data_IF_044187817958
#
_entry.id   IF_044187817958
#
_cell.length_a   1.000
_cell.length_b   1.000
_cell.length_c   1.000
_cell.angle_alpha   90.00
_cell.angle_beta   90.00
_cell.angle_gamma   90.00
#
_symmetry.space_group_name_H-M   'P 1'
#
loop_
_entity.id
_entity.type
_entity.pdbx_description
1 polymer ?
#
# COMPACT_ATOMS: atom_id res chain seq x y z
N UNK A 1 -3.84 -6.71 -4.58
CA UNK A 1 -4.48 -5.77 -4.12
C UNK A 1 -4.45 -3.94 -4.71
N UNK A 2 -3.02 -3.98 -4.87
CA UNK A 2 -2.94 -2.53 -5.58
C UNK A 2 -3.36 -2.71 -7.05
N UNK A 3 -3.40 -3.44 -8.02
CA UNK A 3 -3.68 -3.93 -8.95
C UNK A 3 -5.07 -3.72 -9.31
N UNK A 4 -6.00 -4.03 -8.36
CA UNK A 4 -7.26 -3.99 -8.50
C UNK A 4 -7.68 -3.20 -7.98
N UNK A 5 -7.16 -2.30 -7.54
CA UNK A 5 -7.79 -1.04 -6.63
C UNK A 5 -7.58 0.11 -7.92
N UNK A 6 -6.21 0.27 -8.92
CA UNK A 6 -5.85 0.93 -9.83
C UNK A 6 -6.90 0.83 -10.86
N UNK A 7 -7.55 -0.25 -11.17
CA UNK A 7 -8.46 -0.76 -12.32
C UNK A 7 -9.71 0.07 -12.21
N UNK A 8 -10.27 0.48 -11.08
CA UNK A 8 -11.04 1.93 -11.09
C UNK A 8 -10.74 3.41 -11.60
N UNK A 9 -9.49 3.34 -11.66
CA UNK A 9 -9.15 4.72 -12.25
C UNK A 9 -8.53 4.46 -13.62
N UNK A 10 -7.80 3.69 -13.83
CA UNK A 10 -7.03 2.96 -14.73
C UNK A 10 -8.14 2.16 -15.71
N UNK A 11 -7.38 2.43 -17.22
CA UNK A 11 -7.92 1.08 -18.15
C UNK A 11 -7.21 -0.35 -17.91
N UNK A 12 -7.47 -0.94 -17.35
CA UNK A 12 -6.21 -2.12 -16.94
C UNK A 12 -7.65 -3.25 -16.82
N UNK A 13 -6.75 -4.28 -17.81
CA UNK A 13 -7.33 -5.94 -17.38
C UNK A 13 -8.16 -6.68 -16.28
N UNK A 14 -9.20 -6.80 -16.64
CA UNK A 14 -9.75 -7.46 -15.15
C UNK A 14 -8.94 -8.52 -14.41
N UNK A 15 -8.60 -8.72 -13.64
CA UNK A 15 -7.57 -10.21 -12.43
C UNK A 15 -8.04 -10.93 -12.66
N UNK A 16 -8.02 -12.16 -13.72
CA UNK A 16 -8.78 -12.99 -13.66
C UNK A 16 -7.59 -14.22 -13.46
N UNK A 17 -7.44 -14.92 -12.60
CA UNK A 17 -6.12 -16.11 -12.53
C UNK A 17 -7.16 -17.37 -13.24
N UNK A 18 -6.26 -18.52 -14.05
CA UNK A 18 -6.91 -19.33 -14.73
C UNK A 18 -7.46 -20.54 -13.88
N UNK A 19 -8.23 -21.09 -14.25
CA UNK A 19 -8.74 -22.21 -13.51
C UNK A 19 -7.79 -23.49 -12.95
N UNK A 20 -6.51 -23.61 -13.50
CA UNK A 20 -5.81 -24.64 -13.53
C UNK A 20 -4.19 -24.32 -13.39
N UNK A 21 -3.81 -22.95 -13.01
CA UNK A 21 -2.26 -23.08 -12.88
C UNK A 21 -1.66 -24.31 -12.00
N UNK A 22 -1.02 -25.55 -12.36
CA UNK A 22 -0.74 -26.33 -11.43
C UNK A 22 0.88 -25.84 -11.55
N UNK A 23 1.28 -24.86 -11.69
CA UNK A 23 3.25 -24.53 -11.77
C UNK A 23 3.24 -22.46 -11.34
N UNK A 24 4.49 -22.72 -10.42
CA UNK A 24 4.56 -21.46 -9.97
C UNK A 24 5.01 -20.72 -10.94
N UNK A 25 5.68 -21.16 -11.86
CA UNK A 25 6.01 -20.30 -13.12
C UNK A 25 5.21 -20.02 -13.94
N UNK A 26 4.07 -20.23 -13.93
CA UNK A 26 2.77 -19.59 -15.01
C UNK A 26 2.11 -18.68 -14.20
N UNK A 27 1.82 -18.88 -12.90
CA UNK A 27 1.20 -18.05 -11.85
C UNK A 27 1.96 -16.93 -11.69
N UNK A 28 3.51 -16.81 -11.89
CA UNK A 28 4.64 -15.70 -11.83
C UNK A 28 4.65 -15.22 -13.23
N UNK A 29 4.25 -16.00 -14.35
CA UNK A 29 4.37 -15.50 -15.69
C UNK A 29 2.65 -14.42 -15.96
N UNK A 30 1.91 -15.19 -15.70
CA UNK A 30 0.54 -13.94 -15.40
C UNK A 30 0.46 -12.92 -14.35
N UNK A 31 1.19 -13.26 -13.42
CA UNK A 31 1.54 -11.67 -12.44
C UNK A 31 1.83 -10.74 -13.44
N UNK A 32 3.17 -11.33 -13.45
CA UNK A 32 3.94 -10.37 -14.22
C UNK A 32 3.50 -9.56 -15.58
N UNK A 33 2.39 -10.14 -16.38
CA UNK A 33 2.07 -9.45 -17.50
C UNK A 33 0.81 -8.86 -16.85
N UNK A 34 0.11 -8.76 -16.08
CA UNK A 34 -0.62 -7.76 -15.29
C UNK A 34 0.49 -6.55 -14.62
N UNK A 35 1.35 -7.03 -14.07
CA UNK A 35 1.94 -5.78 -13.03
C UNK A 35 2.43 -4.76 -14.04
N UNK A 36 2.99 -5.34 -15.44
CA UNK A 36 3.74 -4.70 -16.53
C UNK A 36 2.61 -3.84 -17.23
N UNK A 37 1.35 -3.73 -16.91
CA UNK A 37 0.54 -2.81 -17.30
C UNK A 37 0.39 -1.50 -16.41
N UNK A 38 0.74 -2.05 -14.91
CA UNK A 38 0.93 -0.98 -14.86
C UNK A 38 1.55 -0.08 -14.42
N UNK A 39 3.17 -0.70 -15.08
CA UNK A 39 4.33 0.25 -14.94
C UNK A 39 4.20 1.36 -16.28
N UNK A 40 3.40 1.38 -16.93
CA UNK A 40 2.75 2.36 -17.79
C UNK A 40 2.01 3.58 -17.19
N UNK A 41 1.48 3.12 -16.49
CA UNK A 41 1.19 4.53 -15.09
C UNK A 41 2.14 4.55 -14.19
N UNK A 42 2.55 5.91 -13.32
CA UNK A 42 3.32 6.41 -13.47
C UNK A 42 3.66 5.85 -11.48
N UNK A 43 3.55 4.69 -11.78
CA UNK A 43 3.58 3.88 -10.12
C UNK A 43 4.62 3.31 -10.11
N UNK A 44 5.50 3.02 -10.91
CA UNK A 44 7.15 1.81 -11.09
C UNK A 44 7.01 1.88 -9.57
N UNK A 45 7.38 2.83 -8.44
CA UNK A 45 7.71 3.25 -7.16
C UNK A 45 7.38 1.82 -6.40
N UNK A 46 5.99 1.25 -6.75
CA UNK A 46 5.08 0.25 -5.82
C UNK A 46 5.38 -1.26 -6.65
N UNK A 47 5.68 -1.22 -7.92
CA UNK A 47 5.06 -2.30 -8.72
C UNK A 47 6.42 -2.73 -9.51
N UNK A 48 7.79 -2.42 -9.43
CA UNK A 48 9.20 -2.48 -9.91
C UNK A 48 9.52 -3.63 -9.57
N UNK A 49 9.99 -4.68 -10.81
CA UNK A 49 9.84 -6.10 -11.10
C UNK A 49 10.55 -6.83 -9.97
N UNK A 50 11.55 -5.85 -9.21
CA UNK A 50 12.37 -6.92 -8.02
C UNK A 50 11.61 -7.77 -6.97
N UNK A 51 10.64 -6.87 -6.95
CA UNK A 51 9.75 -7.92 -5.71
C UNK A 51 8.96 -9.04 -6.27
N UNK A 52 8.78 -8.95 -7.75
CA UNK A 52 7.94 -10.62 -7.88
C UNK A 52 9.20 -11.38 -8.24
N UNK A 53 10.71 -10.82 -8.78
CA UNK A 53 11.71 -11.54 -9.09
C UNK A 53 12.82 -12.43 -7.63
N UNK A 54 12.37 -11.94 -6.69
CA UNK A 54 12.79 -12.35 -5.48
C UNK A 54 11.92 -13.10 -4.78
N UNK A 55 10.49 -13.61 -5.38
CA UNK A 55 9.30 -14.51 -4.39
C UNK A 55 9.80 -15.97 -5.46
N UNK A 56 10.58 -16.75 -5.48
CA UNK A 56 10.26 -17.86 -5.58
C UNK A 56 8.80 -18.22 -5.54
N UNK A 57 8.37 -18.78 -6.29
CA UNK A 57 7.02 -18.77 -6.57
C UNK A 57 6.57 -20.24 -6.35
N UNK A 58 6.00 -21.07 -5.60
CA UNK A 58 5.91 -22.50 -4.83
C UNK A 58 5.44 -23.25 -6.11
N UNK A 59 6.55 -24.68 -6.46
CA UNK A 59 6.51 -25.79 -7.03
C UNK A 59 5.20 -27.04 -6.47
N UNK A 60 4.69 -26.47 -5.12
CA UNK A 60 3.75 -27.14 -4.58
C UNK A 60 2.07 -27.02 -5.21
N UNK A 61 1.71 -27.90 -5.75
CA UNK A 61 0.28 -27.56 -6.42
C UNK A 61 -0.65 -26.58 -5.52
N UNK A 62 -0.52 -27.60 -4.44
CA UNK A 62 -1.62 -26.96 -3.48
C UNK A 62 -1.13 -25.11 -2.87
N UNK A 63 -0.35 -25.06 -2.81
CA UNK A 63 0.10 -23.68 -2.56
C UNK A 63 -0.35 -22.77 -3.39
N UNK A 64 0.05 -23.11 -4.73
CA UNK A 64 -0.21 -22.90 -5.93
C UNK A 64 -1.95 -22.16 -6.41
N UNK A 65 -2.31 -23.50 -5.85
CA UNK A 65 -3.72 -23.73 -5.54
C UNK A 65 -4.39 -22.25 -4.81
N UNK A 66 -4.07 -22.61 -3.30
CA UNK A 66 -4.04 -21.53 -2.27
C UNK A 66 -4.17 -20.00 -2.73
N UNK A 67 -2.77 -19.94 -3.07
CA UNK A 67 -2.28 -18.38 -3.84
C UNK A 67 -3.81 -18.03 -5.05
N UNK A 68 -3.95 -18.60 -5.93
CA UNK A 68 -5.18 -18.62 -6.98
C UNK A 68 -6.84 -18.23 -6.16
N UNK A 69 -6.61 -19.19 -4.97
CA UNK A 69 -7.95 -18.63 -4.54
C UNK A 69 -7.86 -17.95 -3.29
N UNK A 70 -6.47 -16.88 -3.12
CA UNK A 70 -6.52 -16.20 -2.40
C UNK A 70 -6.54 -14.71 -3.66
N UNK A 71 -6.12 -14.72 -4.79
CA UNK A 71 -6.16 -13.81 -5.66
C UNK A 71 -7.38 -13.58 -6.03
N UNK A 72 -8.18 -14.71 -6.44
CA UNK A 72 -9.24 -14.62 -7.13
C UNK A 72 -10.43 -14.00 -6.04
N UNK A 73 -10.09 -14.24 -4.42
CA UNK A 73 -10.94 -13.24 -3.24
C UNK A 73 -10.80 -12.23 -3.30
N UNK A 74 -10.00 -11.92 -3.02
CA UNK A 74 -9.28 -10.05 -3.44
C UNK A 74 -10.00 -9.69 -4.59
N UNK A 75 -9.69 -10.21 -6.21
CA UNK A 75 -10.53 -9.65 -7.39
C UNK A 75 -11.80 -9.35 -7.13
N UNK A 76 -12.33 -10.51 -6.58
CA UNK A 76 -13.90 -9.82 -5.88
C UNK A 76 -14.34 -9.39 -5.15
N UNK A 77 -13.56 -8.43 -4.33
CA UNK A 77 -13.41 -7.47 -3.51
C UNK A 77 -13.36 -6.19 -3.82
N UNK A 78 -14.24 -5.00 -3.75
CA UNK A 78 -13.71 -3.90 -3.85
C UNK A 78 -12.86 -3.21 -3.33
N UNK A 79 -12.01 -3.60 -3.30
CA UNK A 79 -10.86 -2.34 -2.52
C UNK A 79 -10.85 -1.37 -1.77
N UNK A 80 -11.43 -0.52 -2.97
CA UNK A 80 -11.58 1.21 -3.10
C UNK A 80 -13.05 1.17 -2.00
N UNK A 81 -13.53 -0.01 -1.49
CA UNK A 81 -14.51 0.63 -0.35
C UNK A 81 -14.05 0.45 1.46
N UNK A 82 -13.11 -0.26 0.88
CA UNK A 82 -12.15 -0.51 2.42
C UNK A 82 -11.57 0.71 3.13
N UNK A 83 -11.89 1.39 4.10
CA UNK A 83 -11.54 2.16 4.85
C UNK A 83 -9.74 2.30 5.04
N UNK A 84 -9.06 3.63 5.15
CA UNK A 84 -7.91 3.64 5.31
C UNK A 84 -7.33 2.83 6.74
N UNK A 85 -8.51 3.06 7.60
CA UNK A 85 -8.03 2.68 9.31
C UNK A 85 -8.24 0.82 9.33
N UNK A 86 -8.99 0.45 8.43
CA UNK A 86 -9.24 -0.75 8.11
C UNK A 86 -8.04 -1.29 7.65
N UNK A 87 -7.33 -1.05 6.66
CA UNK A 87 -6.36 -1.06 6.11
C UNK A 87 -5.03 -1.60 6.86
N UNK A 88 -5.28 -0.53 7.83
CA UNK A 88 -4.04 0.11 8.98
C UNK A 88 -3.96 -1.00 10.09
N UNK A 89 -5.12 -1.47 10.59
CA UNK A 89 -5.66 -2.14 11.42
C UNK A 89 -5.65 -3.71 10.76
N UNK A 90 -5.93 -3.72 9.56
CA UNK A 90 -5.39 -5.40 9.52
C UNK A 90 -3.61 -5.52 9.15
N UNK A 91 -2.80 -4.89 8.55
CA UNK A 91 -1.72 -4.77 8.57
C UNK A 91 -1.21 -4.95 9.77
N UNK A 92 -1.64 -4.44 10.95
CA UNK A 92 -0.92 -4.37 12.33
C UNK A 92 -1.10 -5.85 13.07
N UNK A 93 -2.73 -6.27 12.61
CA UNK A 93 -2.62 -8.10 12.67
C UNK A 93 -2.36 -8.60 12.27
N UNK A 94 -1.26 -8.74 11.33
CA UNK A 94 -0.56 -9.46 10.25
C UNK A 94 0.98 -9.94 11.06
N UNK A 95 1.23 -8.67 11.72
CA UNK A 95 2.64 -8.77 12.15
C UNK A 95 2.29 -9.24 14.05
N UNK A 96 3.04 -10.44 13.86
CA UNK A 96 3.56 -10.79 15.30
C UNK A 96 3.72 -9.93 16.59
N UNK A 97 2.84 -9.64 17.43
CA UNK A 97 3.27 -8.84 18.65
C UNK A 97 4.44 -8.71 19.04
N UNK A 98 5.44 -9.84 19.26
CA UNK A 98 6.85 -9.70 19.03
C UNK A 98 7.79 -8.61 18.47
N UNK A 99 7.30 -8.86 17.44
CA UNK A 99 8.06 -8.14 15.91
C UNK A 99 7.61 -6.64 16.20
N UNK A 100 6.36 -6.43 16.43
CA UNK A 100 5.77 -4.96 16.77
C UNK A 100 6.46 -4.13 17.40
N UNK A 101 6.71 -4.57 18.54
CA UNK A 101 7.27 -4.26 19.93
C UNK A 101 9.02 -3.95 19.66
N UNK A 102 9.49 -4.74 19.12
CA UNK A 102 11.13 -4.94 18.38
C UNK A 102 11.11 -3.61 17.36
N UNK A 103 10.26 -3.76 16.38
CA UNK A 103 10.16 -2.58 15.43
C UNK A 103 9.63 -1.24 15.64
N UNK A 104 9.07 -0.90 17.17
CA UNK A 104 8.46 0.12 17.09
C UNK A 104 6.88 0.86 16.54
N UNK A 105 6.71 -0.65 15.42
CA UNK A 105 5.68 -0.73 14.63
C UNK A 105 4.22 -0.36 15.02
N UNK A 106 4.13 0.64 15.68
CA UNK A 106 2.38 1.15 16.07
C UNK A 106 1.97 2.13 15.38
N UNK A 107 0.76 1.27 14.79
CA UNK A 107 -0.13 2.34 14.30
C UNK A 107 -0.90 3.77 15.15
N UNK A 108 -0.90 5.03 14.48
CA UNK A 108 -1.15 5.92 15.34
C UNK A 108 -2.74 5.92 15.19
N UNK A 109 -4.08 6.02 16.10
CA UNK A 109 -5.26 6.25 15.73
C UNK A 109 -5.44 7.06 14.79
N UNK A 110 -6.20 7.21 13.90
CA UNK A 110 -6.93 8.62 12.88
C UNK A 110 -7.62 9.43 13.74
N UNK A 111 -8.41 9.54 14.81
CA UNK A 111 -8.67 10.98 16.13
C UNK A 111 -7.59 11.48 16.76
N UNK A 112 -6.43 10.49 16.85
CA UNK A 112 -5.07 11.25 17.89
C UNK A 112 -4.33 11.94 17.08
N UNK A 113 -4.62 11.68 15.75
CA UNK A 113 -3.79 12.23 14.56
C UNK A 113 -4.75 13.48 14.24
N UNK A 114 -5.80 13.63 14.12
CA UNK A 114 -6.69 14.57 13.75
C UNK A 114 -6.62 15.55 14.98
N UNK A 115 -6.67 15.20 16.11
CA UNK A 115 -6.84 16.06 17.21
C UNK A 115 -5.08 16.69 17.26
N UNK A 116 -3.85 16.28 17.18
CA UNK A 116 -2.60 16.83 16.92
C UNK A 116 -2.81 18.22 15.47
N UNK A 117 -3.26 17.62 14.79
CA UNK A 117 -3.55 18.45 13.16
C UNK A 117 -4.30 19.94 13.70
N UNK A 118 -5.39 19.45 14.69
CA UNK A 118 -6.52 20.68 14.52
C UNK A 118 -5.24 22.02 15.38
N UNK A 119 -4.35 20.96 16.53
CA UNK A 119 -3.33 22.24 17.11
C UNK A 119 -2.38 22.95 16.65
N UNK A 120 -1.90 22.04 15.60
CA UNK A 120 -0.31 22.17 14.96
C UNK A 120 -0.87 22.59 13.27
N UNK A 121 -1.83 22.58 13.21
CA UNK A 121 -1.65 22.94 11.39
C UNK A 121 -2.52 23.99 11.47
N UNK A 122 -2.29 25.50 11.63
CA UNK A 122 -2.98 26.67 11.36
C UNK A 122 -3.30 27.09 9.76
N UNK A 123 -2.85 27.01 8.98
CA UNK A 123 -2.87 26.92 7.67
C UNK A 123 -2.89 26.12 6.60
N UNK A 124 -4.00 26.49 5.37
CA UNK A 124 -3.61 25.46 4.42
C UNK A 124 -3.11 25.24 3.61
N UNK A 125 -1.67 26.06 4.05
CA UNK A 125 -0.35 26.56 2.92
C UNK A 125 0.42 26.07 3.82
N UNK A 126 0.68 25.80 5.18
CA UNK A 126 1.84 25.53 5.91
C UNK A 126 2.44 23.87 5.61
N UNK A 127 3.69 23.87 5.69
CA UNK A 127 4.48 22.71 5.37
C UNK A 127 4.50 21.86 6.94
N UNK A 128 4.03 20.28 6.23
CA UNK A 128 3.85 19.54 7.06
C UNK A 128 5.13 18.69 6.83
N UNK A 129 6.01 18.19 7.64
CA UNK A 129 7.06 17.21 7.87
C UNK A 129 6.67 16.13 8.93
N UNK A 130 6.45 14.74 8.65
CA UNK A 130 6.66 13.64 9.47
C UNK A 130 7.59 12.85 9.68
N UNK A 131 8.29 12.89 10.66
CA UNK A 131 10.18 12.16 10.27
C UNK A 131 10.26 10.82 10.60
N UNK A 132 9.34 10.42 10.90
CA UNK A 132 8.83 9.09 10.92
C UNK A 132 7.28 8.19 10.34
N UNK A 133 7.50 8.70 9.52
CA UNK A 133 5.77 8.63 8.90
C UNK A 133 4.91 7.39 9.23
N UNK A 134 5.72 6.11 8.87
CA UNK A 134 5.36 4.72 8.72
C UNK A 134 4.29 4.46 7.86
N UNK A 135 3.28 3.87 7.79
CA UNK A 135 2.47 3.91 6.60
C UNK A 135 1.81 5.00 6.24
N UNK A 136 2.06 6.23 6.99
CA UNK A 136 1.17 7.85 6.50
C UNK A 136 0.36 8.52 7.14
N UNK A 137 -0.08 7.61 7.93
CA UNK A 137 -1.38 8.52 8.63
C UNK A 137 -1.34 9.79 8.88
N UNK A 138 -0.55 10.22 9.67
CA UNK A 138 -0.39 11.89 9.44
C UNK A 138 -0.37 12.37 8.08
N UNK A 139 0.01 12.20 7.04
CA UNK A 139 0.29 12.88 6.00
C UNK A 139 -1.02 12.63 4.89
N UNK A 140 -1.45 11.28 5.37
CA UNK A 140 -3.16 11.54 4.55
C UNK A 140 -3.99 12.25 5.54
N UNK A 141 -3.92 12.32 6.50
CA UNK A 141 -4.80 13.15 7.65
C UNK A 141 -4.66 14.69 7.33
N UNK A 142 -3.21 14.61 7.42
CA UNK A 142 -3.03 16.16 6.69
C UNK A 142 -3.40 16.90 5.76
N UNK A 143 -3.33 16.31 4.61
CA UNK A 143 -3.68 16.37 3.46
C UNK A 143 -5.38 16.59 3.42
N UNK A 144 -6.24 15.88 4.26
CA UNK A 144 -7.79 15.37 4.55
C UNK A 144 -8.15 16.79 4.89
N UNK A 145 -6.75 17.60 6.39
CA UNK A 145 -7.44 18.42 7.03
C UNK A 145 -7.03 19.95 6.02
N UNK A 146 -6.13 20.08 5.04
CA UNK A 146 -5.99 20.87 4.22
C UNK A 146 -7.02 21.30 3.20
N UNK A 147 -7.84 20.01 2.98
CA UNK A 147 -8.67 20.35 1.87
C UNK A 147 -9.80 20.19 2.85
N UNK A 148 -10.62 20.29 3.48
CA UNK A 148 -11.44 20.65 4.69
C UNK A 148 -11.54 22.34 5.29
N UNK A 149 -10.21 22.45 5.17
CA UNK A 149 -10.14 24.16 5.33
C UNK A 149 -10.39 25.13 4.12
N UNK A 150 -9.90 24.47 2.97
CA UNK A 150 -10.01 25.03 1.86
C UNK A 150 -10.68 24.11 0.52
N UNK A 151 -11.57 23.30 0.28
CA UNK A 151 -12.36 22.56 -0.44
C UNK A 151 -11.63 22.67 -2.14
N UNK A 152 -11.05 23.97 -2.20
CA UNK A 152 -10.86 25.01 -3.36
C UNK A 152 -9.49 24.73 -3.94
N UNK A 153 -8.34 24.25 -2.52
CA UNK A 153 -7.32 23.83 -3.23
C UNK A 153 -7.12 22.66 -4.23
N UNK A 154 -6.01 22.66 -5.09
CA UNK A 154 -5.52 22.02 -5.64
C UNK A 154 -4.83 20.92 -5.09
N UNK A 155 -4.93 19.83 -6.21
CA UNK A 155 -4.04 18.49 -4.87
C UNK A 155 -3.12 18.51 -5.27
N UNK A 156 -2.17 19.67 -6.74
CA UNK A 156 -0.67 19.56 -6.98
C UNK A 156 -0.52 21.10 -5.85
N UNK A 157 -1.11 21.54 -5.52
CA UNK A 157 -0.62 22.94 -4.61
C UNK A 157 -0.24 22.23 -3.30
N UNK A 158 -1.35 20.77 -2.59
CA UNK A 158 -0.98 20.38 -1.24
C UNK A 158 0.33 19.22 -1.58
N UNK A 159 0.63 18.21 -2.46
CA UNK A 159 1.63 17.73 -2.09
C UNK A 159 2.51 17.97 -1.88
N UNK A 160 2.93 19.05 -2.43
CA UNK A 160 4.29 19.66 -2.29
C UNK A 160 5.01 19.92 -0.68
N UNK A 161 3.76 20.43 0.01
CA UNK A 161 3.50 20.82 1.13
C UNK A 161 3.60 19.83 2.04
N UNK A 162 3.44 18.56 1.69
CA UNK A 162 3.33 17.19 2.94
C UNK A 162 4.95 15.99 2.85
N UNK A 163 5.57 16.22 3.57
CA UNK A 163 6.62 15.44 3.63
C UNK A 163 6.93 14.25 5.06
N UNK A 164 7.19 13.30 4.35
CA UNK A 164 7.30 12.20 5.03
C UNK A 164 8.95 11.32 4.69
N UNK A 165 9.49 10.99 6.39
CA UNK A 165 10.41 9.80 6.05
C UNK A 165 9.96 8.67 6.46
N UNK A 166 10.67 7.80 6.59
CA UNK A 166 10.33 6.40 6.44
C UNK A 166 11.81 5.63 6.77
N UNK A 167 11.72 5.44 7.59
CA UNK A 167 13.24 4.25 7.87
C UNK A 167 12.18 3.13 7.92
N UNK A 168 12.85 2.73 6.46
CA UNK A 168 12.61 0.83 6.55
C UNK A 168 13.95 0.53 6.93
N UNK A 169 13.74 -0.05 7.64
CA UNK A 169 15.05 -1.43 7.84
C UNK A 169 14.10 -2.49 8.08
N UNK A 170 14.41 -2.92 6.07
CA UNK A 170 14.65 -4.05 5.50
C UNK A 170 15.65 -5.21 5.94
N UNK A 171 15.60 -5.77 6.62
CA UNK A 171 16.76 -6.73 7.05
C UNK A 171 17.42 -7.41 5.37
N UNK A 172 18.03 -6.69 4.88
CA UNK A 172 19.12 -7.27 4.07
C UNK A 172 20.13 -7.53 4.93
N UNK A 173 20.65 -9.11 4.92
CA UNK A 173 21.60 -9.66 4.19
C UNK A 173 22.58 -8.54 4.41
N UNK A 174 22.84 -8.14 5.72
CA UNK A 174 24.25 -7.94 6.32
C UNK A 174 25.13 -9.25 6.46
N UNK A 175 25.34 -10.49 5.36
CA UNK A 175 26.57 -10.80 5.69
C UNK A 175 27.73 -10.54 4.69
N UNK A 176 28.79 -10.12 4.80
CA UNK A 176 30.01 -10.42 4.50
C UNK A 176 31.02 -11.01 5.30
#
# INVERSE_FOLDING_TARGET
MFYTALQEKFDLDPLEMPEKPRKGDVLEQILKAYFTQILKVDYETIFTTEFIDEIAFPEDEKAVESIRDLINEISRHRISTISYEFMGNLFENLIPDKDRHLLGQYFTNSDVVDLILKFCLMSEHDFVLDPGCGAGTFLVRAYGHKKLMNPRLKHEEILPTIWGLIFLNSPRIYQR
#
